data_IF_361280449417
#
_entry.id   IF_361280449417
#
_cell.length_a   1.000
_cell.length_b   1.000
_cell.length_c   1.000
_cell.angle_alpha   90.00
_cell.angle_beta   90.00
_cell.angle_gamma   90.00
#
_symmetry.space_group_name_H-M   'P 1'
#
loop_
_entity.id
_entity.type
_entity.pdbx_description
1 polymer ?
#
# COMPACT_ATOMS: atom_id res chain seq x y z
N UNK A 1 12.89 12.22 16.77
CA UNK A 1 13.60 13.27 15.89
C UNK A 1 13.07 13.01 14.37
N UNK A 2 13.09 14.39 14.11
CA UNK A 2 12.10 14.06 12.65
C UNK A 2 13.14 13.57 11.88
N UNK A 3 13.10 13.03 11.00
CA UNK A 3 14.11 13.15 9.57
C UNK A 3 13.81 13.60 8.93
N UNK A 4 13.48 15.20 8.37
CA UNK A 4 13.70 15.73 7.49
C UNK A 4 14.30 15.76 5.86
N UNK A 5 13.66 15.49 5.16
CA UNK A 5 13.62 14.86 3.78
C UNK A 5 13.84 16.55 3.30
N UNK A 6 15.12 17.01 2.52
CA UNK A 6 14.75 17.74 2.00
C UNK A 6 14.26 18.23 0.12
N UNK A 7 13.52 17.20 0.24
CA UNK A 7 12.81 16.82 -1.32
C UNK A 7 11.37 16.23 -0.89
N UNK A 8 10.57 16.66 -1.79
CA UNK A 8 9.32 16.80 -2.25
C UNK A 8 8.72 15.09 -2.06
N UNK A 9 7.84 14.95 -0.94
CA UNK A 9 7.68 13.78 -0.38
C UNK A 9 6.29 13.63 -1.00
N UNK A 10 5.78 12.31 -1.72
CA UNK A 10 4.41 11.77 -2.13
C UNK A 10 4.08 11.10 -0.65
N UNK A 11 3.11 10.36 -0.13
CA UNK A 11 2.82 9.58 0.74
C UNK A 11 1.22 9.58 -0.04
N UNK A 12 1.66 8.17 -0.84
CA UNK A 12 0.50 6.99 -1.63
C UNK A 12 0.40 5.30 -1.36
N UNK A 13 -0.36 5.03 0.43
CA UNK A 13 -0.61 4.10 0.86
C UNK A 13 -0.96 3.26 -0.42
N UNK A 14 -1.94 3.66 -1.15
CA UNK A 14 -2.86 2.62 -1.81
C UNK A 14 -2.25 2.48 -2.96
N UNK A 15 -1.68 3.46 -3.46
CA UNK A 15 -1.03 3.25 -4.68
C UNK A 15 -2.04 4.19 -6.18
N UNK A 16 -2.84 5.04 -5.23
CA UNK A 16 -3.83 5.69 -5.94
C UNK A 16 -3.60 6.88 -6.81
N UNK A 17 -2.75 7.88 -6.58
CA UNK A 17 -1.96 8.52 -6.85
C UNK A 17 -1.30 8.75 -8.68
N UNK A 18 -2.03 9.13 -9.90
CA UNK A 18 -1.31 8.75 -10.94
C UNK A 18 -0.35 10.03 -11.01
N UNK A 19 0.21 11.16 -10.76
CA UNK A 19 1.36 12.11 -10.86
C UNK A 19 2.63 12.15 -9.73
N UNK A 20 3.18 10.87 -10.26
CA UNK A 20 4.33 10.82 -9.28
C UNK A 20 5.77 11.70 -9.76
N UNK A 21 5.65 11.82 -10.96
CA UNK A 21 6.41 13.09 -11.53
C UNK A 21 6.65 14.20 -10.88
N UNK A 22 5.89 14.63 -10.02
CA UNK A 22 5.71 15.97 -9.35
C UNK A 22 6.83 15.89 -7.86
N UNK A 23 6.72 14.99 -7.56
CA UNK A 23 7.64 14.33 -5.81
C UNK A 23 8.72 13.61 -6.62
N UNK A 24 9.86 14.01 -5.49
CA UNK A 24 10.93 13.05 -5.71
C UNK A 24 11.31 11.65 -5.24
N UNK A 25 10.11 11.63 -3.44
CA UNK A 25 10.28 10.32 -3.13
C UNK A 25 8.76 10.08 -3.46
N UNK A 26 8.32 8.70 -3.03
CA UNK A 26 7.21 8.32 -2.49
C UNK A 26 7.12 7.06 -1.67
N UNK A 27 6.49 7.43 -0.39
CA UNK A 27 6.23 6.29 0.64
C UNK A 27 4.90 5.59 0.15
N UNK A 28 4.57 4.47 -0.20
CA UNK A 28 3.76 3.61 -0.58
C UNK A 28 3.98 1.77 -0.34
N UNK A 29 3.06 1.44 0.05
CA UNK A 29 2.30 0.47 0.05
C UNK A 29 2.68 -0.51 -0.80
N UNK A 30 2.41 -0.39 -2.07
CA UNK A 30 2.15 -0.77 -3.50
C UNK A 30 3.71 -1.13 -3.96
N UNK A 31 3.78 -1.90 -4.40
CA UNK A 31 5.19 -2.25 -5.52
C UNK A 31 5.04 -1.46 -6.64
N UNK A 32 5.69 0.13 -6.86
CA UNK A 32 6.13 0.92 -7.80
C UNK A 32 7.51 0.68 -8.75
N UNK A 33 7.04 1.18 -9.83
CA UNK A 33 8.85 0.79 -10.51
C UNK A 33 9.58 1.91 -10.87
N UNK A 34 10.02 2.14 -9.56
CA UNK A 34 10.88 2.27 -9.01
C UNK A 34 12.01 1.95 -8.11
N UNK A 35 13.33 2.33 -7.63
CA UNK A 35 14.43 2.33 -6.61
C UNK A 35 13.61 2.56 -5.64
N UNK A 36 13.70 1.53 -4.72
CA UNK A 36 13.28 1.10 -3.14
C UNK A 36 15.25 1.50 -2.72
N UNK A 37 14.54 2.60 -1.49
CA UNK A 37 15.32 4.08 -0.73
C UNK A 37 15.70 2.96 0.55
N UNK A 38 14.85 2.81 1.26
CA UNK A 38 14.43 2.00 2.61
C UNK A 38 12.96 1.72 2.86
N UNK A 39 12.95 0.33 3.10
CA UNK A 39 11.57 -0.39 3.71
C UNK A 39 11.11 -0.10 4.87
N UNK A 40 9.98 -1.13 5.23
CA UNK A 40 9.40 -1.14 6.37
C UNK A 40 8.36 -2.20 6.63
N UNK A 41 8.21 -2.93 7.54
CA UNK A 41 7.38 -3.61 8.03
C UNK A 41 6.16 -3.27 8.23
N UNK A 42 4.94 -3.49 8.24
CA UNK A 42 3.58 -2.98 8.46
C UNK A 42 2.80 -3.92 9.90
N UNK A 43 3.52 -3.28 11.02
CA UNK A 43 3.26 -3.88 12.41
C UNK A 43 2.22 -2.96 12.91
N UNK A 44 2.77 -1.77 12.89
CA UNK A 44 1.98 -0.87 13.74
C UNK A 44 0.86 -0.05 13.28
N UNK A 45 -0.07 0.88 13.67
CA UNK A 45 -1.22 0.84 13.24
C UNK A 45 -1.31 2.90 13.48
N UNK A 46 -1.57 3.93 13.05
CA UNK A 46 -1.42 4.21 11.60
C UNK A 46 -0.11 3.87 11.13
N UNK A 47 0.09 4.17 9.82
CA UNK A 47 1.41 3.16 8.87
C UNK A 47 2.39 4.33 8.90
N UNK A 48 2.64 5.41 9.17
CA UNK A 48 3.08 6.14 9.80
C UNK A 48 4.26 5.82 10.78
N UNK A 49 3.82 5.19 11.78
CA UNK A 49 4.22 4.63 12.99
C UNK A 49 5.44 3.39 12.62
N UNK A 50 5.22 2.51 11.34
CA UNK A 50 5.83 1.98 11.34
C UNK A 50 7.24 2.90 10.80
N UNK A 51 7.04 3.45 9.94
CA UNK A 51 8.85 4.73 10.06
C UNK A 51 9.07 5.26 10.82
N UNK A 52 8.35 5.69 11.70
CA UNK A 52 8.95 6.81 13.28
C UNK A 52 9.83 5.96 13.97
N UNK A 53 9.34 4.74 14.29
CA UNK A 53 9.89 3.75 15.09
C UNK A 53 10.81 1.98 14.67
N UNK A 54 10.99 2.99 13.07
CA UNK A 54 11.52 2.26 12.30
C UNK A 54 11.68 0.63 12.19
N UNK A 55 10.47 0.34 12.13
CA UNK A 55 9.86 -1.05 12.35
C UNK A 55 10.42 -1.87 10.53
N UNK A 56 11.22 -3.07 11.02
CA UNK A 56 12.13 -2.99 9.70
C UNK A 56 11.08 -4.51 8.75
N UNK A 57 10.76 -4.65 7.64
CA UNK A 57 10.01 -4.95 6.98
C UNK A 57 9.86 -5.19 5.38
N UNK A 58 9.13 -5.52 4.48
CA UNK A 58 9.09 -5.55 3.03
C UNK A 58 7.17 -5.32 2.92
N UNK A 59 6.98 -4.45 3.29
CA UNK A 59 5.44 -4.23 3.48
C UNK A 59 5.21 -3.04 3.62
N UNK A 60 5.99 -1.64 3.51
CA UNK A 60 6.36 -0.50 3.15
C UNK A 60 7.75 0.32 2.43
N UNK A 61 7.45 0.63 1.37
CA UNK A 61 8.47 1.57 0.45
C UNK A 61 8.71 2.75 0.45
N UNK A 62 9.98 3.66 0.56
CA UNK A 62 9.98 4.89 0.41
C UNK A 62 10.89 4.59 -1.23
N UNK A 63 10.15 5.15 -2.15
CA UNK A 63 10.82 4.66 -3.69
C UNK A 63 11.58 6.10 -3.88
N UNK A 64 12.40 6.58 -4.69
CA UNK A 64 12.89 7.20 -6.01
C UNK A 64 12.70 7.13 -6.82
N UNK A 65 11.76 8.30 -7.12
CA UNK A 65 11.06 8.56 -8.22
C UNK A 65 11.96 9.09 -9.47
N UNK A 66 13.07 9.24 -9.40
CA UNK A 66 13.66 9.39 -10.43
C UNK A 66 14.87 8.15 -10.69
N UNK A 67 14.24 7.12 -10.60
CA UNK A 67 15.33 6.16 -11.16
C UNK A 67 14.59 4.92 -10.90
N UNK A 68 14.19 4.68 -12.28
CA UNK A 68 12.82 3.28 -12.26
C UNK A 68 14.24 1.88 -12.30
N UNK A 69 12.97 1.09 -11.40
CA UNK A 69 13.89 0.08 -11.25
C UNK A 69 12.80 -1.30 -11.42
N UNK A 70 13.32 -2.32 -11.74
CA UNK A 70 12.55 -3.71 -12.19
C UNK A 70 12.18 -4.39 -10.32
N UNK A 71 10.84 -4.42 -10.33
CA UNK A 71 10.37 -5.17 -9.00
C UNK A 71 9.92 -6.38 -9.05
N UNK A 72 10.44 -7.16 -7.89
CA UNK A 72 10.02 -8.84 -8.32
C UNK A 72 8.98 -8.42 -7.23
N UNK A 73 7.91 -9.64 -7.91
CA UNK A 73 6.46 -9.45 -7.45
C UNK A 73 6.38 -10.85 -5.95
N UNK A 74 6.39 -10.18 -4.79
CA UNK A 74 6.06 -11.35 -3.68
C UNK A 74 4.51 -11.24 -3.74
N UNK A 75 3.96 -12.30 -3.81
CA UNK A 75 2.40 -12.36 -3.45
C UNK A 75 2.39 -12.20 -2.07
N UNK A 76 2.77 -12.63 -1.27
CA UNK A 76 2.97 -12.29 0.40
C UNK A 76 2.77 -10.95 0.76
N UNK A 77 3.02 -10.24 0.10
CA UNK A 77 3.44 -8.94 0.46
C UNK A 77 1.61 -8.22 0.17
N UNK A 78 1.04 -8.71 -0.80
CA UNK A 78 -0.84 -8.57 -1.31
C UNK A 78 -1.27 -8.88 0.02
N UNK A 79 -0.84 -10.05 0.83
CA UNK A 79 -1.45 -10.78 2.13
C UNK A 79 -1.59 -10.31 3.11
N UNK A 80 -0.34 -9.70 3.44
CA UNK A 80 0.30 -8.70 4.58
C UNK A 80 -0.68 -7.56 4.57
N UNK A 81 -0.83 -6.96 3.01
CA UNK A 81 -1.52 -5.92 3.22
C UNK A 81 -2.41 -5.74 3.76
N UNK A 82 -4.02 -6.73 2.91
CA UNK A 82 -5.03 -7.21 3.37
C UNK A 82 -5.43 -7.56 4.80
N UNK A 83 -4.73 -8.72 5.58
CA UNK A 83 -4.23 -8.32 6.71
C UNK A 83 -4.05 -7.35 7.64
N UNK A 84 -3.52 -6.40 7.56
CA UNK A 84 -3.01 -5.14 8.40
C UNK A 84 -4.39 -3.75 8.01
N UNK A 85 -4.70 -3.58 6.75
CA UNK A 85 -6.45 -3.25 6.55
C UNK A 85 -7.20 -4.09 7.25
N UNK A 86 -7.69 -5.35 6.69
CA UNK A 86 -8.59 -6.10 7.91
C UNK A 86 -8.35 -6.37 9.40
N UNK A 87 -7.07 -5.87 9.59
CA UNK A 87 -7.20 -5.68 11.60
C UNK A 87 -8.02 -5.45 12.03
N UNK A 88 -8.34 -4.51 11.44
CA UNK A 88 -9.96 -3.68 12.22
C UNK A 88 -11.37 -3.95 12.22
N UNK A 89 -11.88 -4.70 11.24
CA UNK A 89 -12.20 -5.42 10.96
C UNK A 89 -12.36 -6.81 11.13
N UNK A 90 -13.61 -7.28 11.82
CA UNK A 90 -13.62 -9.05 12.26
C UNK A 90 -13.48 -9.54 10.73
N UNK A 91 -12.71 -11.12 10.24
CA UNK A 91 -12.81 -11.87 9.03
C UNK A 91 -14.10 -12.28 9.00
N UNK A 92 -15.27 -12.34 9.91
CA UNK A 92 -16.71 -12.62 9.88
C UNK A 92 -16.96 -11.79 9.03
N UNK A 93 -17.04 -9.91 9.69
CA UNK A 93 -17.67 -8.82 8.60
C UNK A 93 -17.24 -8.61 7.04
N UNK A 94 -15.57 -9.23 6.97
CA UNK A 94 -15.32 -9.25 5.88
C UNK A 94 -15.51 -9.80 5.18
N UNK A 95 -15.77 -11.16 5.68
CA UNK A 95 -16.47 -12.46 4.20
C UNK A 95 -17.49 -11.93 4.30
N UNK A 96 -18.36 -11.56 5.01
CA UNK A 96 -20.10 -11.12 4.59
C UNK A 96 -20.13 -9.98 3.81
N UNK A 97 -19.08 -8.63 3.68
CA UNK A 97 -19.02 -7.60 3.14
C UNK A 97 -18.65 -8.17 1.72
N UNK A 98 -17.35 -8.99 1.31
CA UNK A 98 -16.54 -9.59 0.03
C UNK A 98 -17.76 -10.15 -0.40
N UNK A 99 -18.82 -11.27 0.00
CA UNK A 99 -19.95 -11.97 -0.62
C UNK A 99 -20.48 -10.78 -1.17
N UNK A 100 -21.32 -10.19 -0.36
CA UNK A 100 -22.31 -8.81 -0.40
C UNK A 100 -21.87 -7.71 -1.60
N UNK A 101 -20.67 -7.46 -1.89
CA UNK A 101 -19.68 -7.15 -3.16
C UNK A 101 -20.01 -7.71 -4.27
N UNK A 102 -19.70 -9.15 -4.29
CA UNK A 102 -19.24 -9.82 -5.38
C UNK A 102 -21.28 -9.94 -5.56
N UNK A 103 -22.35 -10.15 -4.92
CA UNK A 103 -23.44 -10.68 -5.39
C UNK A 103 -23.45 -9.30 -6.04
N UNK A 104 -23.37 -8.12 -5.64
CA UNK A 104 -23.61 -6.81 -6.78
C UNK A 104 -23.20 -6.69 -7.96
N UNK A 105 -21.86 -7.33 -7.58
CA UNK A 105 -21.35 -7.08 -9.41
C UNK A 105 -21.80 -8.12 -10.09
N UNK A 106 -22.10 -9.20 -9.75
CA UNK A 106 -22.84 -10.57 -10.34
C UNK A 106 -23.98 -9.90 -11.05
N UNK A 107 -24.83 -9.40 -10.20
CA UNK A 107 -26.62 -8.60 -10.46
C UNK A 107 -26.14 -7.51 -11.57
N UNK A 108 -24.95 -6.82 -11.80
CA UNK A 108 -24.87 -5.61 -12.50
C UNK A 108 -24.00 -6.46 -14.01
N UNK A 109 -23.69 -7.54 -13.57
CA UNK A 109 -23.43 -8.21 -15.05
C UNK A 109 -24.74 -8.72 -15.53
N UNK A 110 -25.43 -9.33 -15.06
CA UNK A 110 -26.85 -9.78 -15.32
C UNK A 110 -28.11 -9.09 -15.73
N UNK A 111 -28.18 -7.42 -15.38
CA UNK A 111 -28.90 -6.65 -15.16
C UNK A 111 -28.59 -5.83 -16.25
N UNK A 112 -27.95 -5.74 -17.74
CA UNK A 112 -27.47 -4.89 -18.77
C UNK A 112 -27.70 -6.36 -19.80
N UNK A 113 -29.15 -6.35 -19.71
CA UNK A 113 -29.74 -7.16 -21.03
C UNK A 113 -30.71 -6.86 -21.33
#
# INVERSE_FOLDING_TARGET
MEKKYQKKVCIDYYGTRRNHDTYDLCLSSVLLPYKVVESYGLQMYPYELNYLYNIQGEDLYIYDLKNHAKQKRDWRHHYHLVQYEVRLLSWVDSLFYTLYQWLLKVKGLFGHR
#
